data_IF_957013211797
#
_entry.id   IF_957013211797
#
_cell.length_a   1.000
_cell.length_b   1.000
_cell.length_c   1.000
_cell.angle_alpha   90.00
_cell.angle_beta   90.00
_cell.angle_gamma   90.00
#
_symmetry.space_group_name_H-M   'P 1'
#
loop_
_entity.id
_entity.type
_entity.pdbx_description
1 polymer ?
#
# COMPACT_ATOMS: atom_id res chain seq x y z
N UNK A 1 8.36 -8.24 -21.18
CA UNK A 1 7.90 -8.57 -20.25
C UNK A 1 7.58 -7.36 -19.70
N UNK A 2 7.04 -7.50 -18.57
CA UNK A 2 7.40 -6.41 -17.54
C UNK A 2 7.27 -6.89 -16.37
N UNK A 3 7.31 -6.19 -15.07
CA UNK A 3 7.09 -6.64 -13.91
C UNK A 3 6.55 -5.46 -12.58
N UNK A 4 6.02 -5.89 -11.52
CA UNK A 4 6.33 -5.10 -10.73
C UNK A 4 6.98 -4.61 -9.63
N UNK A 5 7.21 -3.21 -9.45
CA UNK A 5 8.33 -2.84 -8.76
C UNK A 5 8.08 -2.00 -7.37
N UNK A 6 8.22 -2.37 -5.97
CA UNK A 6 7.65 -1.45 -4.58
C UNK A 6 8.79 -0.26 -4.43
N UNK A 7 8.67 0.89 -4.74
CA UNK A 7 9.66 1.71 -4.88
C UNK A 7 9.03 2.29 -3.30
N UNK A 8 10.44 2.67 -2.24
CA UNK A 8 10.62 3.60 -1.51
C UNK A 8 10.87 4.87 -2.02
N UNK A 9 9.52 6.00 -1.79
CA UNK A 9 10.24 7.10 -1.71
C UNK A 9 10.04 7.92 -0.81
N UNK A 10 11.60 8.42 -0.18
CA UNK A 10 11.42 9.41 1.09
C UNK A 10 11.57 9.01 2.34
N UNK A 11 12.52 9.21 2.69
CA UNK A 11 12.77 9.69 4.17
C UNK A 11 13.39 8.54 5.60
N UNK A 12 13.43 7.30 5.70
CA UNK A 12 13.94 6.42 6.70
C UNK A 12 14.11 5.06 5.82
N UNK A 13 15.51 5.13 5.39
CA UNK A 13 16.29 4.04 5.11
C UNK A 13 16.00 2.42 6.13
N UNK A 14 15.37 3.18 7.99
CA UNK A 14 15.52 2.10 9.10
C UNK A 14 14.29 1.04 8.50
N UNK A 15 12.69 1.45 7.96
CA UNK A 15 11.60 0.96 8.08
C UNK A 15 11.75 -0.09 6.83
N UNK A 16 12.72 -0.52 5.93
CA UNK A 16 12.67 -1.36 4.63
C UNK A 16 12.75 -2.84 4.64
N UNK A 17 13.89 -2.94 5.90
CA UNK A 17 14.54 -4.13 6.88
C UNK A 17 13.38 -5.45 7.70
N UNK A 18 12.82 -4.49 7.99
CA UNK A 18 11.47 -5.11 9.01
C UNK A 18 10.43 -5.31 8.61
N UNK A 19 9.66 -4.76 8.23
CA UNK A 19 8.05 -5.00 7.35
C UNK A 19 8.32 -5.16 6.30
N UNK A 20 8.87 -4.46 5.05
CA UNK A 20 9.32 -4.59 3.65
C UNK A 20 10.38 -5.58 3.19
N UNK A 21 10.38 -6.57 4.11
CA UNK A 21 11.67 -7.29 3.90
C UNK A 21 12.39 -7.55 2.05
N UNK A 22 13.65 -7.97 1.65
CA UNK A 22 14.24 -8.15 0.87
C UNK A 22 13.28 -9.60 0.07
N UNK A 23 12.58 -10.46 0.72
CA UNK A 23 11.75 -11.37 -0.06
C UNK A 23 10.43 -11.19 -0.75
N UNK A 24 9.79 -9.96 0.36
CA UNK A 24 8.40 -9.33 -0.25
C UNK A 24 8.72 -8.50 -1.13
N UNK A 25 10.24 -7.96 -1.78
CA UNK A 25 10.42 -7.46 -2.65
C UNK A 25 10.70 -8.16 -3.60
N UNK A 26 11.29 -9.46 -3.32
CA UNK A 26 11.67 -10.30 -4.35
C UNK A 26 10.43 -11.18 -5.15
N UNK A 27 9.78 -11.21 -4.21
CA UNK A 27 8.11 -12.24 -4.49
C UNK A 27 7.73 -11.03 -5.32
N UNK A 28 7.46 -9.61 -5.39
CA UNK A 28 6.63 -8.60 -6.16
C UNK A 28 7.09 -8.46 -7.52
N UNK A 29 8.24 -8.24 -7.22
CA UNK A 29 9.33 -8.37 -8.45
C UNK A 29 9.38 -9.66 -9.56
N UNK A 30 9.26 -11.09 -8.79
CA UNK A 30 8.49 -11.79 -9.30
C UNK A 30 7.19 -11.86 -10.43
N UNK A 31 6.40 -10.85 -9.52
CA UNK A 31 4.89 -10.95 -10.02
C UNK A 31 4.83 -10.84 -11.96
N UNK A 32 4.97 -11.76 -12.86
CA UNK A 32 4.32 -11.54 -14.28
C UNK A 32 2.97 -10.55 -14.51
N UNK A 33 3.74 -9.73 -15.61
CA UNK A 33 2.80 -8.26 -15.80
C UNK A 33 2.18 -8.65 -17.28
N UNK A 34 1.42 -8.78 -17.38
CA UNK A 34 0.56 -9.21 -18.94
C UNK A 34 -0.17 -8.07 -19.99
N UNK A 35 -0.11 -8.04 -20.69
CA UNK A 35 -1.29 -6.70 -21.05
C UNK A 35 -2.41 -6.85 -21.02
N UNK A 36 -2.91 -7.79 -20.01
CA UNK A 36 -4.24 -7.96 -19.73
C UNK A 36 -3.96 -7.84 -18.20
N UNK A 37 -2.93 -6.77 -17.42
CA UNK A 37 -3.36 -7.09 -15.82
C UNK A 37 -4.24 -5.81 -15.53
N UNK A 38 -4.85 -6.46 -15.08
CA UNK A 38 -6.18 -5.06 -14.56
C UNK A 38 -5.91 -4.97 -12.97
N UNK A 39 -5.93 -3.84 -12.35
CA UNK A 39 -5.72 -3.13 -10.82
C UNK A 39 -6.15 -4.10 -10.17
N UNK A 40 -7.51 -4.55 -9.77
CA UNK A 40 -8.43 -5.20 -8.99
C UNK A 40 -6.90 -6.62 -8.88
N UNK A 41 -6.11 -6.78 -10.23
CA UNK A 41 -5.42 -8.49 -10.14
C UNK A 41 -4.28 -7.92 -9.69
N UNK A 42 -3.69 -7.02 -9.51
CA UNK A 42 -2.75 -6.32 -8.75
C UNK A 42 -2.75 -6.41 -7.75
N UNK A 43 -3.77 -5.61 -7.02
CA UNK A 43 -4.72 -5.61 -5.81
C UNK A 43 -4.10 -6.96 -5.15
N UNK A 44 -4.71 -7.93 -5.94
CA UNK A 44 -5.15 -9.39 -5.00
C UNK A 44 -3.51 -9.98 -5.16
N UNK A 45 -2.30 -9.31 -6.18
CA UNK A 45 -1.39 -10.55 -6.16
C UNK A 45 -0.50 -9.87 -4.95
N UNK A 46 -0.41 -7.93 -4.50
CA UNK A 46 0.01 -7.89 -3.63
C UNK A 46 -0.42 -8.34 -2.12
N UNK A 47 -1.80 -8.30 -2.35
CA UNK A 47 -1.85 -9.06 -0.54
C UNK A 47 -1.46 -9.99 -0.57
N UNK A 48 -1.78 -11.09 -1.45
CA UNK A 48 -1.12 -12.69 -1.32
C UNK A 48 0.20 -12.52 -0.49
N UNK A 49 0.97 -11.71 -1.35
CA UNK A 49 2.39 -11.18 -0.71
C UNK A 49 2.67 -11.31 0.43
N UNK A 50 1.67 -9.82 0.80
CA UNK A 50 2.12 -9.82 2.09
C UNK A 50 1.53 -10.83 2.98
N UNK A 51 0.17 -11.57 2.63
CA UNK A 51 -0.24 -12.26 3.78
C UNK A 51 0.76 -13.46 3.72
N UNK A 52 1.43 -14.17 2.94
CA UNK A 52 2.42 -15.29 2.71
C UNK A 52 3.62 -15.01 3.23
N UNK A 53 3.68 -13.30 3.81
CA UNK A 53 5.04 -12.69 4.77
C UNK A 53 4.57 -12.56 6.19
N UNK A 54 2.98 -13.45 6.50
CA UNK A 54 2.59 -13.27 7.96
C UNK A 54 1.90 -11.45 8.22
N UNK A 55 1.59 -10.98 7.32
CA UNK A 55 0.59 -10.04 7.23
C UNK A 55 -0.67 -10.47 7.71
N UNK A 56 -1.33 -10.43 8.90
CA UNK A 56 -3.01 -11.16 9.20
C UNK A 56 -3.79 -10.17 8.22
N UNK A 57 -4.63 -10.84 7.39
CA UNK A 57 -5.05 -10.13 6.66
C UNK A 57 -6.53 -9.93 7.19
N UNK A 58 -7.19 -8.96 5.91
CA UNK A 58 -8.46 -8.37 6.95
C UNK A 58 -8.80 -8.11 8.30
N UNK A 59 -7.72 -7.39 9.20
CA UNK A 59 -8.39 -6.86 10.05
C UNK A 59 -9.69 -6.40 9.87
N UNK A 60 -10.59 -6.77 11.23
CA UNK A 60 -11.72 -5.76 11.07
C UNK A 60 -11.71 -5.00 12.54
N UNK A 61 -11.90 -3.87 12.07
CA UNK A 61 -11.83 -2.91 13.22
C UNK A 61 -12.81 -2.72 13.95
N UNK A 62 -14.39 -3.08 13.78
CA UNK A 62 -15.38 -3.37 14.32
C UNK A 62 -16.29 -4.41 14.54
N UNK A 63 -17.11 -5.02 15.22
CA UNK A 63 -18.01 -6.22 15.23
C UNK A 63 -18.75 -5.90 14.34
N UNK A 64 -19.51 -4.69 14.57
CA UNK A 64 -20.93 -3.89 14.00
C UNK A 64 -20.82 -3.75 12.56
N UNK A 65 -19.01 -3.30 12.05
CA UNK A 65 -19.39 -2.45 10.88
C UNK A 65 -18.32 -3.31 9.54
N UNK A 66 -18.46 -3.13 8.30
CA UNK A 66 -17.39 -3.98 7.80
C UNK A 66 -16.77 -2.81 7.58
N UNK A 67 -15.56 -2.81 8.52
CA UNK A 67 -14.09 -1.86 8.10
C UNK A 67 -12.86 -3.05 8.42
N UNK A 68 -12.43 -2.80 7.26
CA UNK A 68 -11.64 -3.33 7.32
C UNK A 68 -10.29 -2.96 6.82
N UNK A 69 -8.96 -3.25 7.53
CA UNK A 69 -7.62 -2.51 6.71
C UNK A 69 -7.31 -4.13 5.87
N UNK A 70 -6.09 -3.96 5.16
CA UNK A 70 -5.56 -4.99 4.03
C UNK A 70 -5.22 -5.81 4.71
N UNK A 71 -4.29 -5.71 6.37
CA UNK A 71 -3.39 -6.25 7.14
C UNK A 71 -2.57 -5.56 8.17
N UNK A 72 -2.44 -6.46 9.42
CA UNK A 72 -1.00 -6.03 10.04
C UNK A 72 -0.22 -6.88 10.62
N UNK A 73 0.75 -6.70 11.06
CA UNK A 73 1.83 -7.49 11.52
C UNK A 73 2.57 -6.31 12.66
N UNK A 74 3.15 -6.67 13.71
CA UNK A 74 3.58 -6.43 14.83
C UNK A 74 3.68 -4.72 14.87
N UNK A 75 2.18 -4.27 15.42
CA UNK A 75 1.55 -2.86 15.35
C UNK A 75 1.94 -2.50 13.97
N UNK A 76 1.81 -2.92 12.89
CA UNK A 76 2.26 -1.61 11.74
C UNK A 76 1.21 -2.21 10.74
N UNK A 77 -0.13 -1.39 10.28
CA UNK A 77 -1.06 -1.49 9.70
C UNK A 77 -0.90 -1.38 8.45
N UNK A 78 -1.32 -2.29 7.08
CA UNK A 78 -1.13 -2.02 5.98
C UNK A 78 -1.98 -1.70 5.05
N UNK A 79 -2.48 -0.70 4.20
CA UNK A 79 -3.17 -0.74 3.16
C UNK A 79 -2.54 -0.65 1.50
N UNK A 80 -3.33 -1.30 0.82
CA UNK A 80 -3.06 -1.64 -0.39
C UNK A 80 -4.52 -1.00 -0.99
N UNK A 81 -4.23 0.20 -1.58
CA UNK A 81 -5.05 1.38 -2.40
C UNK A 81 -4.60 1.26 -3.47
N UNK A 82 -5.95 0.72 -4.40
CA UNK A 82 -5.71 0.84 -6.08
C UNK A 82 -6.70 0.76 -6.03
N UNK A 83 -7.86 2.28 -5.71
CA UNK A 83 -8.82 2.63 -6.18
C UNK A 83 -8.80 4.05 -6.21
N UNK A 84 -10.01 4.61 -5.81
CA UNK A 84 -9.93 6.26 -5.72
C UNK A 84 -9.51 6.78 -4.55
N UNK A 85 -9.58 8.35 -4.57
CA UNK A 85 -9.26 8.88 -3.70
C UNK A 85 -10.06 8.87 -2.50
N UNK A 86 -10.98 8.68 -2.99
CA UNK A 86 -11.75 8.85 -1.80
C UNK A 86 -11.63 7.60 -0.67
N UNK A 87 -11.48 6.70 -1.32
CA UNK A 87 -10.68 5.21 -0.61
C UNK A 87 -9.41 5.22 0.37
N UNK A 88 -8.76 6.26 -0.02
CA UNK A 88 -7.28 6.71 0.06
C UNK A 88 -7.44 7.41 1.52
N UNK A 89 -8.29 8.41 1.43
CA UNK A 89 -9.07 9.28 2.62
C UNK A 89 -9.28 8.65 3.60
N UNK A 90 -10.57 7.07 3.23
CA UNK A 90 -11.26 6.01 4.11
C UNK A 90 -10.02 5.18 4.53
N UNK A 91 -8.93 4.96 3.98
CA UNK A 91 -7.69 3.86 4.31
C UNK A 91 -6.81 5.11 5.27
N UNK A 92 -7.14 6.28 5.44
CA UNK A 92 -6.42 7.07 6.52
C UNK A 92 -7.31 6.99 7.63
N UNK A 93 -8.46 7.38 7.60
CA UNK A 93 -9.16 7.33 9.21
C UNK A 93 -9.28 5.71 9.89
N UNK A 94 -9.31 5.00 8.49
CA UNK A 94 -8.96 3.91 9.31
C UNK A 94 -8.27 3.13 10.33
N UNK A 95 -6.71 3.33 9.72
CA UNK A 95 -5.50 3.72 10.28
C UNK A 95 -5.44 4.29 11.58
N UNK A 96 -5.79 5.59 11.79
CA UNK A 96 -5.75 6.76 12.51
C UNK A 96 -6.50 6.11 13.99
N UNK A 97 -7.95 5.51 13.25
CA UNK A 97 -8.72 4.66 14.06
C UNK A 97 -7.69 3.59 14.79
N UNK A 98 -6.71 2.72 14.10
CA UNK A 98 -6.20 2.04 15.32
C UNK A 98 -5.30 2.39 15.57
N UNK A 99 -4.56 3.82 15.24
CA UNK A 99 -3.22 4.17 15.92
C UNK A 99 -4.00 4.84 17.60
N UNK A 100 -5.16 5.44 17.48
CA UNK A 100 -5.68 6.47 18.73
C UNK A 100 -5.63 5.63 19.31
N UNK A 101 -6.43 3.98 19.17
CA UNK A 101 -6.69 3.04 20.16
C UNK A 101 -5.33 1.57 20.40
N UNK A 102 -4.31 2.66 19.78
CA UNK A 102 -2.78 2.22 20.74
C UNK A 102 -2.54 0.62 19.50
N UNK A 103 -3.68 0.04 18.57
CA UNK A 103 -3.65 -1.21 18.16
C UNK A 103 -2.13 -1.18 16.71
N UNK A 104 -1.62 -0.11 16.40
CA UNK A 104 -0.93 0.05 15.12
C UNK A 104 0.08 1.49 15.59
N UNK A 105 1.28 1.81 15.94
CA UNK A 105 1.99 2.83 15.49
C UNK A 105 2.96 3.20 14.70
N UNK A 106 2.84 2.20 13.57
CA UNK A 106 2.75 2.58 12.47
C UNK A 106 2.13 2.26 11.04
N UNK A 107 2.35 2.94 9.87
CA UNK A 107 0.73 2.49 8.63
C UNK A 107 1.96 2.35 7.50
N UNK A 108 1.52 1.82 6.26
CA UNK A 108 2.18 1.55 5.53
C UNK A 108 0.73 1.15 4.59
N UNK A 109 1.12 2.78 3.41
CA UNK A 109 0.10 2.57 2.49
C UNK A 109 0.77 2.24 0.98
N UNK A 110 0.10 1.61 0.10
CA UNK A 110 0.62 1.17 -1.05
C UNK A 110 -0.24 1.58 -2.08
N UNK A 111 0.40 2.40 -2.75
CA UNK A 111 -0.46 3.43 -4.19
C UNK A 111 0.14 2.78 -5.17
N UNK A 112 -0.46 2.90 -6.35
CA UNK A 112 -0.03 2.71 -8.01
C UNK A 112 0.70 3.80 -8.16
N UNK A 113 1.70 3.89 -9.00
CA UNK A 113 2.21 4.55 -10.00
C UNK A 113 1.55 5.13 -10.87
N UNK A 114 1.46 6.64 -11.76
CA UNK A 114 0.78 6.71 -12.70
C UNK A 114 1.35 6.43 -13.92
N UNK A 115 2.29 4.94 -14.20
CA UNK A 115 2.76 4.55 -15.29
C UNK A 115 1.83 2.79 -15.20
N UNK A 116 1.91 2.76 -13.57
CA UNK A 116 1.39 1.39 -13.40
C UNK A 116 -0.32 1.32 -13.69
N UNK A 117 -1.12 2.77 -13.84
CA UNK A 117 -2.33 3.21 -13.75
C UNK A 117 -2.89 3.02 -15.18
N UNK A 118 -1.68 3.81 -16.16
CA UNK A 118 -1.59 3.92 -17.52
C UNK A 118 -1.72 2.03 -18.59
N UNK A 119 -1.33 1.40 -17.65
CA UNK A 119 -0.67 0.39 -18.05
C UNK A 119 -2.14 -0.61 -17.64
N UNK A 120 -2.32 -0.17 -16.85
CA UNK A 120 -3.77 -1.58 -16.91
C UNK A 120 -4.96 -0.38 -16.58
N UNK A 121 -5.10 0.20 -18.06
CA UNK A 121 -6.27 1.34 -18.65
C UNK A 121 -6.97 1.75 -17.67
N UNK A 122 -6.76 2.46 -16.66
CA UNK A 122 -7.55 2.61 -15.84
C UNK A 122 -7.33 3.94 -15.06
N UNK A 123 -8.51 4.81 -14.92
CA UNK A 123 -8.52 6.52 -14.40
C UNK A 123 -9.01 7.06 -13.16
N UNK A 124 -8.52 8.11 -12.97
CA UNK A 124 -9.26 8.88 -11.24
C UNK A 124 -8.66 7.68 -10.29
N UNK A 125 -7.62 7.07 -10.31
CA UNK A 125 -6.98 6.47 -9.04
C UNK A 125 -6.49 7.30 -7.99
N UNK A 126 -5.63 6.67 -6.86
CA UNK A 126 -5.06 7.67 -5.88
C UNK A 126 -3.86 7.22 -6.43
N UNK A 127 -3.31 7.72 -7.32
CA UNK A 127 -1.67 7.86 -7.90
C UNK A 127 -0.65 8.21 -6.50
N UNK A 128 0.45 7.31 -6.64
CA UNK A 128 1.68 7.18 -5.56
C UNK A 128 2.17 9.39 -5.86
N UNK A 129 2.02 9.73 -6.89
CA UNK A 129 2.26 11.22 -7.50
C UNK A 129 1.62 12.26 -6.96
N UNK A 130 -0.02 11.96 -7.14
CA UNK A 130 -0.93 12.78 -6.38
C UNK A 130 -0.64 12.78 -5.20
N UNK A 131 -0.85 11.66 -4.33
CA UNK A 131 -1.44 11.71 -2.93
C UNK A 131 -0.05 12.36 -2.18
N UNK A 132 1.25 11.86 -3.16
CA UNK A 132 2.52 12.30 -2.40
C UNK A 132 2.38 13.92 -1.97
N UNK A 133 2.05 14.68 -2.88
CA UNK A 133 2.01 16.11 -2.76
C UNK A 133 0.94 16.04 -1.45
N UNK A 134 -0.68 15.60 -1.57
CA UNK A 134 -1.40 16.38 -1.02
C UNK A 134 -1.01 15.80 0.59
N UNK A 135 -0.37 14.97 0.97
CA UNK A 135 0.33 14.68 1.85
C UNK A 135 1.01 15.56 2.69
N UNK A 136 2.11 15.89 1.87
CA UNK A 136 3.08 16.79 2.39
C UNK A 136 2.24 18.25 3.20
N UNK A 137 0.80 18.73 2.72
CA UNK A 137 0.01 19.61 3.46
C UNK A 137 -0.47 19.16 5.13
N UNK A 138 -0.55 17.84 4.88
CA UNK A 138 -1.05 16.58 6.25
C UNK A 138 -0.06 16.59 7.21
N UNK A 139 1.44 16.96 6.92
CA UNK A 139 2.58 16.06 7.95
C UNK A 139 2.35 16.41 9.21
N UNK A 140 2.11 17.44 9.77
CA UNK A 140 1.91 18.11 11.03
C UNK A 140 0.54 17.66 11.65
N UNK A 141 0.07 16.85 11.52
CA UNK A 141 -1.40 16.56 12.15
C UNK A 141 -1.70 15.21 12.82
N UNK A 142 -0.44 14.19 12.35
CA UNK A 142 -0.57 12.32 12.64
C UNK A 142 0.29 12.53 14.12
N UNK A 143 -0.05 11.45 14.56
CA UNK A 143 0.23 10.79 16.16
C UNK A 143 1.24 9.74 15.72
N UNK A 144 1.06 8.91 14.34
CA UNK A 144 1.80 7.74 14.41
C UNK A 144 2.62 7.42 12.48
N UNK A 145 3.72 7.20 12.88
CA UNK A 145 4.05 7.06 11.61
C UNK A 145 3.82 6.65 10.38
N UNK A 146 3.71 7.20 9.01
CA UNK A 146 3.36 6.60 8.26
C UNK A 146 3.64 6.88 6.93
N UNK A 147 3.79 5.73 6.11
CA UNK A 147 4.63 5.93 5.01
C UNK A 147 3.91 5.88 3.77
N UNK A 148 4.10 6.10 2.40
CA UNK A 148 3.38 5.86 1.11
C UNK A 148 4.62 4.82 0.38
N UNK A 149 4.45 4.04 -0.48
CA UNK A 149 4.88 3.39 -1.01
C UNK A 149 4.88 3.39 -2.77
N UNK A 150 5.22 3.30 -3.23
CA UNK A 150 5.27 3.06 -4.93
C UNK A 150 5.19 2.61 -5.11
N UNK A 151 4.42 1.37 -6.19
CA UNK A 151 4.12 0.13 -6.92
C UNK A 151 4.27 0.77 -7.92
N UNK A 152 5.26 0.33 -8.80
CA UNK A 152 5.24 0.36 -10.10
C UNK A 152 5.23 -0.35 -11.09
N UNK A 153 5.37 0.03 -12.46
CA UNK A 153 5.53 -1.03 -13.63
C UNK A 153 6.81 -0.71 -14.33
N UNK A 154 7.60 -1.77 -14.36
CA UNK A 154 9.08 -1.53 -15.37
C UNK A 154 9.07 -2.92 -16.50
N UNK A 155 9.88 -2.67 -17.46
CA UNK A 155 10.56 -3.65 -18.32
C UNK A 155 11.20 -4.28 -17.85
N UNK A 156 11.35 -5.97 -17.98
CA UNK A 156 12.49 -6.75 -17.55
C UNK A 156 13.72 -6.42 -18.66
N UNK A 157 14.63 -5.82 -18.03
CA UNK A 157 15.65 -5.84 -18.78
C UNK A 157 16.27 -8.03 -19.09
#
# INVERSE_FOLDING_TARGET
MYKLVLNHFLQEKNLNEVYVTPKILSEIDAIDCTSYLKMPMVKKAIIEVFSKNSFLEKMKLHREHKLYITGIKSQVGLCVQMGHKAGFYFDLYKLAYLADHGLINKAIIILPSKNLEKFCNTSSIASYELISKQMLLFKKTKNYKMHLMCLDIKRRT
#
